data_IF_415674522843
#
_entry.id   IF_415674522843
#
_cell.length_a   1.000
_cell.length_b   1.000
_cell.length_c   1.000
_cell.angle_alpha   90.00
_cell.angle_beta   90.00
_cell.angle_gamma   90.00
#
_symmetry.space_group_name_H-M   'P 1'
#
loop_
_entity.id
_entity.type
_entity.pdbx_description
1 polymer ?
#
# COMPACT_ATOMS: atom_id res chain seq x y z
N UNK A 1 0.23 7.69 10.62
CA UNK A 1 -0.43 6.72 9.74
C UNK A 1 -0.41 7.98 8.54
N UNK A 2 -0.20 7.12 7.33
CA UNK A 2 -0.77 8.30 5.93
C UNK A 2 -1.74 7.72 5.19
N UNK A 3 -2.41 8.59 4.67
CA UNK A 3 -3.53 8.36 4.00
C UNK A 3 -2.95 8.32 2.16
N UNK A 4 -3.19 7.15 1.53
CA UNK A 4 -3.36 7.64 0.21
C UNK A 4 -4.29 6.86 -0.28
N UNK A 5 -3.78 6.34 -1.79
CA UNK A 5 -4.73 6.04 -2.67
C UNK A 5 -3.97 5.12 -3.56
N UNK A 6 -4.49 3.46 -4.00
CA UNK A 6 -3.98 2.55 -4.36
C UNK A 6 -3.85 2.89 -6.00
N UNK A 7 -2.44 2.83 -6.36
CA UNK A 7 -2.36 3.25 -7.71
C UNK A 7 -2.61 2.04 -8.80
N UNK A 8 -1.63 0.89 -8.17
CA UNK A 8 -2.40 -0.34 -8.96
C UNK A 8 -1.76 -1.37 -7.72
N UNK A 9 -2.51 -2.55 -7.99
CA UNK A 9 -1.57 -3.79 -6.86
C UNK A 9 -2.07 -5.49 -8.06
N UNK A 10 -1.34 -6.05 -8.53
CA UNK A 10 -1.14 -7.01 -8.93
C UNK A 10 -1.15 -8.49 -7.74
N UNK A 11 -2.81 -8.70 -7.83
CA UNK A 11 -2.53 -10.00 -6.83
C UNK A 11 -2.17 -11.09 -7.43
N UNK A 12 -2.00 -11.75 -8.54
CA UNK A 12 -1.40 -12.51 -8.76
C UNK A 12 0.27 -12.39 -7.69
N UNK A 13 1.21 -11.40 -8.39
CA UNK A 13 2.51 -11.31 -7.70
C UNK A 13 1.99 -10.80 -6.50
N UNK A 14 1.08 -10.47 -5.46
CA UNK A 14 0.69 -9.89 -4.47
C UNK A 14 1.67 -8.99 -3.82
N UNK A 15 2.02 -7.66 -4.89
CA UNK A 15 2.26 -6.28 -4.76
C UNK A 15 1.67 -5.15 -5.48
N UNK A 16 1.67 -4.17 -4.84
CA UNK A 16 1.40 -2.86 -5.78
C UNK A 16 2.12 -1.40 -5.36
N UNK A 17 1.59 -0.53 -5.78
CA UNK A 17 1.77 0.77 -4.87
C UNK A 17 0.79 1.44 -4.87
N UNK A 18 1.25 2.26 -3.57
CA UNK A 18 -0.04 3.29 -3.05
C UNK A 18 0.70 4.90 -3.61
N UNK A 19 -0.13 5.94 -3.62
CA UNK A 19 0.42 7.20 -4.13
C UNK A 19 0.03 7.79 -2.78
N UNK A 20 0.88 8.13 -2.12
CA UNK A 20 0.31 9.17 -0.58
C UNK A 20 -0.08 10.11 -1.13
N UNK A 21 -0.80 10.59 -0.37
CA UNK A 21 -2.16 11.89 -0.31
C UNK A 21 -1.09 13.31 -0.08
N UNK A 22 0.25 12.91 0.20
CA UNK A 22 0.62 14.42 0.76
C UNK A 22 1.49 14.81 -0.65
N UNK A 23 1.40 13.73 -1.87
CA UNK A 23 2.37 14.23 -3.01
C UNK A 23 3.65 13.51 -2.68
N UNK A 24 4.14 12.84 -1.91
CA UNK A 24 5.21 12.14 -1.75
C UNK A 24 5.54 11.22 -2.62
N UNK A 25 6.24 10.57 -3.23
CA UNK A 25 6.50 9.61 -4.18
C UNK A 25 5.71 8.07 -3.96
N UNK A 26 5.55 7.55 -4.99
CA UNK A 26 4.56 6.38 -4.86
C UNK A 26 5.12 5.14 -3.41
N UNK A 27 4.55 4.58 -3.13
CA UNK A 27 4.88 3.62 -1.99
C UNK A 27 4.95 2.49 -2.01
N UNK A 28 5.99 1.41 -1.88
CA UNK A 28 5.68 0.04 -2.65
C UNK A 28 4.78 -0.63 -1.51
N UNK A 29 3.64 -1.47 -1.74
CA UNK A 29 3.17 -2.10 -1.06
C UNK A 29 3.28 -3.84 -1.00
N UNK A 30 3.24 -4.67 -0.53
CA UNK A 30 3.11 -6.15 -0.85
C UNK A 30 1.71 -6.64 0.04
N UNK A 31 1.20 -7.56 -0.28
CA UNK A 31 0.13 -8.14 0.24
C UNK A 31 0.34 -8.75 1.92
N UNK A 32 1.66 -9.12 2.02
CA UNK A 32 2.04 -9.32 3.70
C UNK A 32 2.14 -7.83 4.92
N UNK A 33 1.75 -7.22 4.05
CA UNK A 33 1.73 -5.73 4.77
C UNK A 33 -0.14 -5.54 5.10
N UNK A 34 -0.79 -5.86 4.69
CA UNK A 34 -2.31 -5.30 4.75
C UNK A 34 -2.75 -5.97 5.68
N UNK A 35 -3.17 -5.37 6.49
CA UNK A 35 -3.88 -5.76 8.07
C UNK A 35 -5.82 -5.67 7.52
N UNK A 36 -5.93 -6.63 8.52
CA UNK A 36 -7.68 -6.80 8.91
C UNK A 36 -8.11 -8.36 8.18
N UNK A 37 -9.40 -8.45 8.54
CA UNK A 37 -9.74 -9.53 8.24
C UNK A 37 -10.02 -10.03 6.68
N UNK A 38 -9.49 -10.78 6.22
CA UNK A 38 -10.30 -11.49 5.06
C UNK A 38 -9.45 -10.90 3.64
N UNK A 39 -9.70 -9.69 2.78
CA UNK A 39 -8.76 -9.47 1.71
C UNK A 39 -7.52 -8.91 1.86
N UNK A 40 -6.87 -9.41 1.23
CA UNK A 40 -5.21 -9.34 1.32
C UNK A 40 -4.91 -8.49 -0.28
N UNK A 41 -6.25 -7.88 -0.87
CA UNK A 41 -6.04 -7.53 -1.75
C UNK A 41 -6.65 -6.31 -1.97
N UNK A 42 -5.74 -4.81 -3.09
CA UNK A 42 -5.77 -4.00 -2.95
C UNK A 42 -6.94 -3.34 -4.53
N UNK A 43 -7.60 -2.31 -4.52
CA UNK A 43 -8.46 -2.04 -5.49
C UNK A 43 -7.67 -1.15 -6.26
N UNK A 44 -7.63 -0.73 -7.69
CA UNK A 44 -6.69 0.91 -7.97
C UNK A 44 -7.86 1.56 -7.95
N UNK A 45 -7.51 3.00 -7.18
CA UNK A 45 -8.37 3.65 -6.87
C UNK A 45 -8.72 3.67 -5.42
N UNK A 46 -8.82 2.71 -4.41
CA UNK A 46 -8.95 2.40 -3.19
C UNK A 46 -8.78 3.62 -2.25
N UNK A 47 -9.00 4.12 -1.33
CA UNK A 47 -8.12 4.39 0.14
C UNK A 47 -8.02 4.01 0.55
N UNK A 48 -6.89 4.36 1.41
CA UNK A 48 -6.29 3.95 2.28
C UNK A 48 -5.12 4.80 3.26
N UNK A 49 -5.43 3.38 4.42
CA UNK A 49 -3.85 4.11 5.53
C UNK A 49 -3.33 3.12 5.67
N UNK A 50 -1.90 3.85 6.05
CA UNK A 50 -0.70 2.83 5.97
C UNK A 50 0.24 3.85 6.87
N UNK A 51 1.41 2.93 7.26
CA UNK A 51 2.72 3.71 8.16
C UNK A 51 3.85 3.04 7.09
N UNK A 52 4.58 4.08 6.97
CA UNK A 52 5.83 4.06 5.62
C UNK A 52 7.05 3.90 6.64
N UNK A 53 8.17 2.72 6.00
CA UNK A 53 8.76 2.25 6.71
C UNK A 53 9.73 2.34 5.43
N UNK A 54 11.65 2.72 5.59
CA UNK A 54 12.51 2.22 4.85
C UNK A 54 12.59 0.75 4.49
N UNK A 55 12.42 0.41 2.85
CA UNK A 55 12.54 -1.37 2.88
C UNK A 55 13.71 -1.36 1.86
N UNK A 56 14.42 -2.42 1.59
CA UNK A 56 15.25 -2.73 0.33
C UNK A 56 15.05 -1.68 -0.71
N UNK A 57 13.92 -1.75 -1.21
CA UNK A 57 13.18 -0.71 -2.62
C UNK A 57 12.93 -0.05 -2.26
N UNK A 58 13.55 1.00 -1.08
CA UNK A 58 12.98 2.32 -0.98
C UNK A 58 11.72 2.14 0.23
N UNK A 59 11.02 3.21 -0.12
CA UNK A 59 9.57 3.36 0.59
C UNK A 59 8.86 2.28 1.05
N UNK A 60 8.11 1.94 1.43
CA UNK A 60 7.46 1.03 1.73
C UNK A 60 6.57 0.63 2.87
N UNK A 61 5.31 0.78 1.80
CA UNK A 61 3.84 0.83 2.96
C UNK A 61 4.19 -0.62 4.57
N UNK A 62 3.05 -0.48 5.48
CA UNK A 62 3.60 -1.35 6.69
C UNK A 62 2.01 -1.12 7.29
N UNK A 63 1.57 -2.08 7.62
CA UNK A 63 0.17 -2.15 8.28
C UNK A 63 -1.12 -0.96 7.57
N UNK A 64 -1.03 -1.47 6.50
CA UNK A 64 -2.09 -1.15 5.64
C UNK A 64 -3.63 -1.65 5.74
N UNK A 65 -4.84 0.03 5.74
CA UNK A 65 -5.73 -0.65 6.50
C UNK A 65 -6.77 -0.14 4.96
N UNK A 66 -7.71 -1.02 5.03
CA UNK A 66 -8.34 -0.33 3.95
C UNK A 66 -9.88 0.72 4.46
#
# INVERSE_FOLDING_TARGET
>A
MVTGTVKWFNESKGFGFISPSDGSKDVFVHFSAITGSGFRTLTEGQSVTFTVEDGQKGPQAVNVQA
#
